data_IF_702261213126
#
_entry.id   IF_702261213126
#
_cell.length_a   1.000
_cell.length_b   1.000
_cell.length_c   1.000
_cell.angle_alpha   90.00
_cell.angle_beta   90.00
_cell.angle_gamma   90.00
#
_symmetry.space_group_name_H-M   'P 1'
#
loop_
_entity.id
_entity.type
_entity.pdbx_description
1 polymer ?
#
# COMPACT_ATOMS: atom_id res chain seq x y z
N UNK A 1 45.10 -18.08 -29.61
CA UNK A 1 44.31 -18.36 -28.47
C UNK A 1 44.38 -16.93 -27.23
N UNK A 2 43.52 -16.40 -27.48
CA UNK A 2 43.27 -14.74 -26.53
C UNK A 2 43.03 -15.21 -25.01
N UNK A 3 44.13 -15.04 -24.38
CA UNK A 3 43.50 -15.46 -22.65
C UNK A 3 43.23 -14.32 -21.97
N UNK A 4 42.12 -13.64 -21.87
CA UNK A 4 41.64 -12.63 -21.16
C UNK A 4 41.10 -13.10 -20.29
N UNK A 5 41.58 -14.01 -19.13
CA UNK A 5 41.44 -14.21 -17.95
C UNK A 5 41.14 -13.06 -17.01
N UNK A 6 40.25 -12.36 -16.67
CA UNK A 6 39.56 -11.36 -15.85
C UNK A 6 39.78 -12.50 -14.51
N UNK A 7 40.89 -11.80 -13.73
CA UNK A 7 41.16 -12.08 -12.39
C UNK A 7 40.08 -12.12 -11.57
N UNK A 8 39.38 -12.65 -10.40
CA UNK A 8 38.51 -12.40 -9.64
C UNK A 8 39.20 -12.59 -8.10
N UNK A 9 38.99 -11.46 -6.87
CA UNK A 9 39.59 -10.78 -5.52
C UNK A 9 38.80 -11.29 -5.15
N UNK A 10 38.88 -11.70 -3.88
CA UNK A 10 37.88 -12.31 -2.50
C UNK A 10 38.22 -10.86 -2.10
N UNK A 11 36.67 -10.29 -1.78
CA UNK A 11 36.61 -9.08 -1.51
C UNK A 11 34.84 -8.19 -2.17
N UNK A 12 34.23 -7.29 -1.62
CA UNK A 12 33.67 -6.81 -1.86
C UNK A 12 33.95 -5.74 -3.04
N UNK A 13 32.84 -6.16 -4.11
CA UNK A 13 33.09 -4.76 -5.42
C UNK A 13 33.53 -3.75 -4.58
N UNK A 14 33.92 -2.83 -5.23
CA UNK A 14 33.64 -1.13 -4.70
C UNK A 14 32.37 -0.42 -5.58
N UNK A 15 31.24 -0.23 -4.97
CA UNK A 15 30.15 0.22 -5.13
C UNK A 15 30.26 1.74 -5.57
N UNK A 16 30.73 2.43 -6.81
CA UNK A 16 30.78 3.91 -6.86
C UNK A 16 29.09 4.98 -6.56
N UNK A 17 28.03 4.34 -6.63
CA UNK A 17 26.73 4.21 -6.53
C UNK A 17 26.00 4.88 -5.07
N UNK A 18 26.83 5.19 -3.77
CA UNK A 18 26.47 5.91 -3.02
C UNK A 18 25.33 7.27 -3.11
N UNK A 19 25.92 8.14 -3.63
CA UNK A 19 25.10 9.78 -4.34
C UNK A 19 23.81 9.05 -4.48
N UNK A 20 23.81 8.71 -5.47
CA UNK A 20 22.67 8.41 -6.25
C UNK A 20 21.36 7.64 -5.54
N UNK A 21 21.81 6.64 -4.56
CA UNK A 21 20.82 6.24 -3.48
C UNK A 21 19.84 6.93 -2.77
N UNK A 22 21.02 8.12 -2.09
CA UNK A 22 20.09 8.62 -1.33
C UNK A 22 19.01 9.53 -1.59
N UNK A 23 19.21 10.48 -3.02
CA UNK A 23 17.61 11.48 -4.06
C UNK A 23 16.75 10.35 -4.15
N UNK A 24 17.32 8.97 -4.23
CA UNK A 24 16.02 7.70 -4.96
C UNK A 24 15.44 7.78 -3.35
N UNK A 25 15.99 7.40 -2.36
CA UNK A 25 15.27 6.93 -1.10
C UNK A 25 14.46 8.05 -0.90
N UNK A 26 15.18 9.69 -0.92
CA UNK A 26 14.37 10.67 -0.48
C UNK A 26 12.94 11.41 -1.52
N UNK A 27 13.09 10.74 -2.70
CA UNK A 27 12.20 10.80 -3.70
C UNK A 27 11.01 9.82 -3.21
N UNK A 28 11.12 8.44 -3.23
CA UNK A 28 10.38 7.67 -2.92
C UNK A 28 9.55 7.69 -2.07
N UNK A 29 10.19 8.33 -0.52
CA UNK A 29 10.14 8.77 1.02
C UNK A 29 8.78 10.06 0.31
N UNK A 30 8.85 10.87 -0.41
CA UNK A 30 7.81 12.17 -0.76
C UNK A 30 7.09 11.68 -1.43
N UNK A 31 6.57 10.75 -2.34
CA UNK A 31 6.32 9.86 -3.02
C UNK A 31 4.66 8.97 -1.92
N UNK A 32 5.82 8.56 -0.89
CA UNK A 32 4.97 7.24 -0.12
C UNK A 32 4.33 8.05 0.34
N UNK A 33 4.41 9.33 1.23
CA UNK A 33 3.45 10.40 1.98
C UNK A 33 2.63 11.02 1.36
N UNK A 34 2.75 11.79 0.20
CA UNK A 34 1.55 12.20 -0.48
C UNK A 34 0.71 11.18 -0.50
N UNK A 35 0.84 9.82 -1.23
CA UNK A 35 0.53 8.64 -1.19
C UNK A 35 -0.64 8.04 0.16
N UNK A 36 0.12 7.90 1.26
CA UNK A 36 -0.83 7.92 2.54
C UNK A 36 -1.39 8.63 2.87
N UNK A 37 -1.45 9.87 2.84
CA UNK A 37 -2.42 11.31 3.11
C UNK A 37 -3.27 11.01 2.21
N UNK A 38 -2.91 10.59 0.85
CA UNK A 38 -4.26 10.94 0.14
C UNK A 38 -5.21 9.86 0.56
N UNK A 39 -4.70 8.29 1.01
CA UNK A 39 -5.57 7.03 1.43
C UNK A 39 -6.38 7.39 2.45
N UNK A 40 -6.28 8.26 3.43
CA UNK A 40 -6.88 8.80 4.51
C UNK A 40 -8.06 9.65 4.52
N UNK A 41 -7.57 10.27 3.19
CA UNK A 41 -9.02 10.99 2.52
C UNK A 41 -9.69 10.65 2.05
N UNK A 42 -9.44 9.23 1.15
CA UNK A 42 -10.14 8.79 0.94
C UNK A 42 -10.92 7.98 1.73
N UNK A 43 -10.98 7.53 2.53
CA UNK A 43 -11.26 6.81 3.53
C UNK A 43 -12.34 7.23 4.47
N UNK A 44 -11.93 8.98 4.51
CA UNK A 44 -12.99 9.32 5.32
C UNK A 44 -13.83 10.16 4.83
N UNK A 45 -14.03 10.08 3.39
CA UNK A 45 -14.91 10.72 2.27
C UNK A 45 -16.15 9.27 2.28
N UNK A 46 -15.39 7.96 2.60
CA UNK A 46 -16.36 6.67 2.25
C UNK A 46 -17.15 7.18 3.39
N UNK A 47 -16.64 6.88 4.49
CA UNK A 47 -17.16 6.77 5.94
C UNK A 47 -18.07 8.03 6.26
N UNK A 48 -18.05 9.43 5.53
CA UNK A 48 -19.35 10.46 4.83
C UNK A 48 -20.25 9.52 4.38
N UNK A 49 -20.40 9.02 3.94
CA UNK A 49 -21.20 8.72 2.51
C UNK A 49 -22.21 7.34 2.88
N UNK A 50 -21.34 6.26 4.16
CA UNK A 50 -22.53 5.62 4.48
C UNK A 50 -23.04 5.29 5.38
N UNK A 51 -24.05 4.41 6.16
CA UNK A 51 -24.72 4.85 7.11
C UNK A 51 -24.15 4.10 8.87
N UNK A 52 -24.23 5.27 9.44
CA UNK A 52 -23.64 4.30 10.94
C UNK A 52 -23.02 3.11 10.96
N UNK A 53 -24.56 2.55 11.05
CA UNK A 53 -24.55 0.87 11.20
C UNK A 53 -23.97 0.04 10.25
N UNK A 54 -23.63 0.71 8.58
CA UNK A 54 -23.23 -0.43 7.79
C UNK A 54 -21.39 0.47 7.56
N UNK A 55 -20.95 0.78 8.16
CA UNK A 55 -19.28 1.69 8.33
C UNK A 55 -18.74 0.49 7.88
N UNK A 56 -18.50 -0.20 9.35
CA UNK A 56 -18.09 -1.69 9.91
C UNK A 56 -17.54 -2.60 8.48
N UNK A 57 -18.83 -2.72 7.75
CA UNK A 57 -19.25 -3.80 6.60
C UNK A 57 -18.63 -3.31 5.21
N UNK A 58 -18.68 -2.12 5.39
CA UNK A 58 -18.22 -1.11 4.14
C UNK A 58 -16.89 -1.79 4.37
N UNK A 59 -15.91 -0.97 5.28
CA UNK A 59 -14.78 -0.88 5.19
C UNK A 59 -13.98 -2.52 5.31
N UNK A 60 -14.83 -3.16 5.82
CA UNK A 60 -14.54 -5.10 5.54
C UNK A 60 -14.48 -5.56 4.48
N UNK A 61 -15.52 -4.63 3.01
CA UNK A 61 -15.61 -5.08 2.13
C UNK A 61 -14.60 -4.34 1.28
N UNK A 62 -13.88 -3.33 1.41
CA UNK A 62 -13.12 -2.97 0.46
C UNK A 62 -11.43 -3.21 1.03
N UNK A 63 -11.18 -3.50 2.26
CA UNK A 63 -10.34 -4.28 2.49
C UNK A 63 -10.00 -5.83 2.11
N UNK A 64 -11.11 -6.64 1.99
CA UNK A 64 -11.09 -7.78 1.82
C UNK A 64 -10.70 -7.93 0.15
N UNK A 65 -11.48 -6.61 -0.59
CA UNK A 65 -10.68 -6.68 -2.08
C UNK A 65 -9.26 -6.38 -2.20
N UNK A 66 -9.47 -4.96 -1.63
CA UNK A 66 -7.41 -5.19 -1.53
C UNK A 66 -6.68 -5.87 -0.77
N UNK A 67 -7.44 -7.13 0.16
CA UNK A 67 -6.47 -8.10 0.08
C UNK A 67 -6.27 -9.19 -0.84
N UNK A 68 -7.64 -9.69 -1.83
CA UNK A 68 -7.89 -10.48 -2.42
C UNK A 68 -7.14 -9.83 -3.71
N UNK A 69 -7.17 -8.92 -4.22
CA UNK A 69 -6.81 -7.93 -5.65
C UNK A 69 -5.23 -7.71 -5.39
N UNK A 70 -5.06 -7.35 -4.38
CA UNK A 70 -3.56 -6.80 -3.88
C UNK A 70 -2.75 -7.77 -3.01
N UNK A 71 -2.84 -7.57 -2.31
CA UNK A 71 -2.02 -8.35 -1.23
C UNK A 71 -2.06 -9.78 -1.58
N UNK A 72 -2.68 -10.87 -2.11
CA UNK A 72 -2.18 -11.86 -2.57
C UNK A 72 -1.52 -12.31 -3.96
N UNK A 73 -1.71 -11.23 -4.71
CA UNK A 73 -1.17 -10.98 -6.04
C UNK A 73 0.57 -10.30 -6.24
N UNK A 74 0.56 -9.79 -4.98
CA UNK A 74 1.59 -8.77 -4.90
C UNK A 74 2.84 -9.93 -4.93
N UNK A 75 3.07 -10.73 -3.88
CA UNK A 75 4.19 -11.76 -3.71
C UNK A 75 4.36 -12.46 -4.61
N UNK A 76 3.23 -12.77 -5.65
CA UNK A 76 3.82 -13.71 -6.66
C UNK A 76 4.09 -13.15 -7.53
N UNK A 77 3.87 -11.99 -7.96
CA UNK A 77 4.39 -10.79 -9.03
C UNK A 77 5.69 -10.30 -8.26
N UNK A 78 6.14 -10.28 -7.61
CA UNK A 78 7.30 -9.62 -7.09
C UNK A 78 8.49 -10.95 -6.45
N UNK A 79 8.19 -12.08 -6.35
CA UNK A 79 8.52 -13.73 -6.37
C UNK A 79 9.09 -13.76 -7.76
N UNK A 80 8.22 -13.62 -8.83
CA UNK A 80 8.84 -13.39 -10.66
C UNK A 80 9.76 -12.31 -10.96
N UNK A 81 9.52 -11.34 -10.36
CA UNK A 81 10.84 -10.09 -10.39
C UNK A 81 12.21 -10.85 -9.80
N UNK A 82 11.90 -11.28 -8.72
CA UNK A 82 13.14 -11.91 -8.01
C UNK A 82 13.68 -13.01 -9.02
N UNK A 83 12.68 -13.86 -9.34
CA UNK A 83 13.41 -14.83 -10.37
C UNK A 83 14.14 -14.50 -11.46
N UNK A 84 13.47 -13.44 -11.94
CA UNK A 84 14.20 -12.76 -13.16
C UNK A 84 15.50 -12.47 -13.36
N UNK A 85 15.65 -11.49 -12.48
CA UNK A 85 16.93 -11.42 -11.88
C UNK A 85 18.01 -12.64 -11.40
N UNK A 86 17.48 -13.85 -11.59
CA UNK A 86 18.35 -15.09 -11.13
C UNK A 86 20.00 -15.11 -12.18
N UNK A 87 20.74 -15.11 -11.86
CA UNK A 87 21.98 -15.64 -12.77
C UNK A 87 22.48 -16.91 -12.79
N UNK A 88 22.55 -17.40 -11.25
CA UNK A 88 23.06 -18.85 -10.95
C UNK A 88 22.00 -19.02 -9.36
N UNK A 89 20.90 -20.35 -9.96
CA UNK A 89 20.36 -21.53 -9.24
C UNK A 89 20.96 -22.21 -8.43
N UNK A 90 21.19 -22.47 -6.85
CA UNK A 90 21.72 -23.32 -5.97
C UNK A 90 21.21 -24.46 -6.59
N UNK A 91 21.82 -25.89 -6.04
CA UNK A 91 20.45 -26.95 -6.35
C UNK A 91 21.31 -27.52 -5.20
N UNK A 92 19.94 -27.52 -3.96
CA UNK A 92 20.34 -29.00 -2.93
C UNK A 92 19.38 -29.89 -3.10
N UNK A 93 20.42 -31.39 -3.08
CA UNK A 93 19.98 -32.15 -3.07
C UNK A 93 19.14 -32.76 -4.39
N UNK A 94 19.94 -32.41 -5.25
CA UNK A 94 19.08 -32.38 -6.78
C UNK A 94 18.19 -31.74 -7.16
N UNK A 95 17.45 -31.13 -6.03
CA UNK A 95 16.29 -30.12 -6.05
C UNK A 95 16.73 -28.68 -6.47
N UNK A 96 16.03 -27.73 -7.52
CA UNK A 96 16.36 -26.24 -7.72
C UNK A 96 15.86 -25.59 -5.85
N UNK A 97 16.88 -25.02 -5.62
CA UNK A 97 16.44 -24.11 -4.29
C UNK A 97 16.53 -22.74 -4.86
N UNK A 98 17.07 -21.76 -3.93
CA UNK A 98 17.26 -20.53 -4.26
C UNK A 98 18.01 -20.06 -5.00
N UNK A 99 17.77 -18.79 -5.79
CA UNK A 99 19.24 -18.55 -6.44
C UNK A 99 20.29 -17.74 -5.38
N UNK A 100 21.17 -18.13 -6.18
CA UNK A 100 22.71 -18.24 -5.47
C UNK A 100 23.65 -16.22 -5.67
N UNK A 101 22.91 -15.83 -6.78
CA UNK A 101 23.83 -15.34 -7.55
C UNK A 101 22.97 -14.15 -8.50
N UNK A 102 22.37 -12.71 -7.71
CA UNK A 102 21.22 -12.25 -8.67
C UNK A 102 21.82 -10.85 -9.38
N UNK A 103 21.75 -10.45 -10.15
CA UNK A 103 22.04 -9.32 -11.23
C UNK A 103 21.43 -7.83 -10.61
N UNK A 104 22.28 -7.58 -10.21
CA UNK A 104 22.20 -5.81 -9.21
C UNK A 104 21.28 -4.73 -10.05
N UNK A 105 21.53 -4.75 -11.32
CA UNK A 105 20.98 -3.67 -12.21
C UNK A 105 19.76 -4.44 -12.14
N UNK A 106 19.54 -5.56 -13.13
CA UNK A 106 18.52 -5.99 -14.05
C UNK A 106 17.32 -5.67 -12.50
N UNK A 107 17.85 -6.65 -11.32
CA UNK A 107 16.78 -6.31 -10.46
C UNK A 107 15.88 -5.30 -9.94
N UNK A 108 17.18 -3.81 -9.76
CA UNK A 108 16.44 -2.75 -9.15
C UNK A 108 15.63 -2.00 -10.00
N UNK A 109 15.93 -2.22 -11.52
CA UNK A 109 15.30 -1.80 -12.66
C UNK A 109 14.00 -2.44 -12.64
N UNK A 110 13.72 -3.89 -12.39
CA UNK A 110 12.64 -4.06 -12.72
C UNK A 110 11.69 -4.05 -11.10
N UNK A 111 12.42 -4.54 -10.37
CA UNK A 111 11.58 -4.22 -9.18
C UNK A 111 11.25 -2.69 -9.00
N UNK A 112 11.58 -1.71 -9.26
CA UNK A 112 11.33 -0.64 -9.22
C UNK A 112 10.24 0.08 -10.63
N UNK A 113 10.88 -0.46 -11.82
CA UNK A 113 9.68 -0.23 -12.68
C UNK A 113 8.34 -1.26 -12.64
N UNK A 114 8.61 -1.93 -12.15
CA UNK A 114 7.20 -2.58 -11.68
C UNK A 114 6.22 -1.99 -10.51
N UNK A 115 6.83 -1.50 -9.71
CA UNK A 115 6.54 -0.68 -8.63
C UNK A 115 6.09 0.39 -8.77
N UNK A 116 6.67 1.61 -9.79
CA UNK A 116 6.72 2.64 -11.01
C UNK A 116 5.08 2.08 -11.44
N UNK A 117 5.15 1.73 -12.22
CA UNK A 117 4.06 1.24 -13.39
C UNK A 117 2.81 0.94 -12.47
N UNK A 118 2.76 0.17 -11.08
CA UNK A 118 1.56 -0.07 -10.34
C UNK A 118 0.91 1.59 -9.57
N UNK A 119 2.03 2.04 -8.72
CA UNK A 119 1.98 3.46 -8.42
C UNK A 119 0.99 4.35 -9.82
N UNK A 120 1.75 4.24 -10.59
CA UNK A 120 1.36 5.08 -12.06
C UNK A 120 -0.09 4.91 -11.86
N UNK A 121 -0.55 3.85 -12.06
CA UNK A 121 -1.83 3.29 -12.64
C UNK A 121 -3.06 3.67 -11.60
N UNK A 122 -2.23 3.23 -9.93
CA UNK A 122 -3.18 3.53 -8.86
C UNK A 122 -3.32 5.23 -9.02
N UNK A 123 -2.18 5.95 -9.09
CA UNK A 123 -2.22 7.86 -9.43
C UNK A 123 -3.47 8.24 -10.41
N UNK A 124 -3.27 8.08 -12.06
CA UNK A 124 -4.29 7.52 -12.95
C UNK A 124 -5.75 7.18 -12.29
N UNK A 125 -6.00 6.32 -10.99
CA UNK A 125 -7.43 6.22 -11.08
C UNK A 125 -7.86 7.38 -10.04
N UNK A 126 -6.76 7.30 -9.31
CA UNK A 126 -7.25 8.18 -8.10
C UNK A 126 -7.42 9.71 -8.39
N UNK A 127 -6.63 10.24 -9.73
CA UNK A 127 -7.10 11.67 -10.25
C UNK A 127 -8.37 11.67 -10.55
N UNK A 128 -8.94 9.97 -11.79
CA UNK A 128 -9.96 10.00 -12.13
C UNK A 128 -11.32 10.55 -11.19
N UNK A 129 -11.08 9.56 -9.92
CA UNK A 129 -11.87 9.69 -8.95
C UNK A 129 -11.55 11.07 -8.20
N UNK A 130 -11.00 12.06 -8.49
CA UNK A 130 -10.56 13.11 -7.79
C UNK A 130 -11.82 14.25 -8.74
N UNK A 131 -11.55 14.34 -10.00
CA UNK A 131 -11.98 14.90 -10.76
C UNK A 131 -13.54 14.33 -10.75
N UNK A 132 -14.11 13.54 -10.33
CA UNK A 132 -15.35 12.88 -10.78
C UNK A 132 -16.26 13.38 -9.33
N UNK A 133 -15.08 13.28 -8.31
CA UNK A 133 -15.79 13.60 -7.07
C UNK A 133 -16.34 15.08 -6.42
N UNK A 134 -15.60 15.97 -7.75
CA UNK A 134 -15.91 17.43 -7.46
C UNK A 134 -17.73 17.26 -7.82
N UNK A 135 -18.25 16.23 -8.35
CA UNK A 135 -19.88 16.07 -8.71
C UNK A 135 -20.94 15.25 -8.05
N UNK A 136 -20.45 14.95 -6.77
CA UNK A 136 -21.36 14.77 -5.93
C UNK A 136 -21.43 15.47 -4.81
N UNK A 137 -22.88 15.68 -5.14
CA UNK A 137 -23.69 16.40 -3.78
C UNK A 137 -23.65 15.45 -2.76
N UNK A 138 -23.13 15.80 -1.82
CA UNK A 138 -23.55 14.87 -0.12
C UNK A 138 -24.75 15.45 0.12
N UNK A 139 -26.03 14.74 -0.38
CA UNK A 139 -27.08 14.57 0.78
C UNK A 139 -27.05 15.19 2.03
N UNK A 140 -27.33 16.48 2.62
CA UNK A 140 -26.54 16.66 4.23
C UNK A 140 -27.78 16.10 4.86
N UNK A 141 -27.18 14.94 5.53
CA UNK A 141 -27.76 14.25 6.85
C UNK A 141 -28.78 14.76 7.57
N UNK A 142 -28.78 16.33 7.84
CA UNK A 142 -29.35 17.14 8.45
C UNK A 142 -30.73 17.00 8.60
N UNK A 143 -31.52 16.00 7.73
CA UNK A 143 -33.29 15.99 7.94
C UNK A 143 -33.40 13.90 7.74
N UNK A 144 -32.84 12.90 8.71
CA UNK A 144 -33.35 12.25 9.50
C UNK A 144 -34.40 12.84 10.34
N UNK A 145 -35.62 12.68 10.36
CA UNK A 145 -36.56 13.30 11.66
C UNK A 145 -35.98 12.20 13.00
N UNK A 146 -34.96 12.97 13.77
CA UNK A 146 -34.96 12.20 15.15
C UNK A 146 -36.63 12.36 15.64
N UNK A 147 -37.01 11.02 15.44
CA UNK A 147 -38.28 10.48 16.60
C UNK A 147 -38.07 11.47 17.47
N UNK A 148 -38.54 12.11 17.77
CA UNK A 148 -38.64 12.68 19.29
C UNK A 148 -38.98 11.42 20.87
N UNK A 149 -39.93 11.01 19.83
CA UNK A 149 -39.37 9.40 21.29
C UNK A 149 -38.46 8.30 21.58
N UNK A 150 -37.00 8.52 20.74
CA UNK A 150 -35.71 7.97 20.60
C UNK A 150 -34.98 8.56 21.64
N UNK A 151 -34.91 9.81 21.63
CA UNK A 151 -34.81 10.61 22.11
C UNK A 151 -34.89 10.84 24.21
N UNK A 152 -36.10 10.23 24.42
CA UNK A 152 -36.94 10.51 25.52
C UNK A 152 -36.25 8.85 26.36
N UNK A 153 -35.78 7.87 25.63
CA UNK A 153 -35.34 6.49 26.02
C UNK A 153 -33.80 6.41 26.54
N UNK A 154 -32.95 7.51 26.42
CA UNK A 154 -31.61 7.47 26.16
C UNK A 154 -30.95 8.82 26.98
N UNK A 155 -31.39 8.93 27.79
CA UNK A 155 -30.73 9.66 29.00
C UNK A 155 -30.76 9.81 30.21
N UNK A 156 -30.62 9.65 31.40
CA UNK A 156 -29.16 9.00 31.89
C UNK A 156 -29.51 8.13 32.92
N UNK A 157 -28.06 6.89 32.75
CA UNK A 157 -27.91 6.45 33.78
C UNK A 157 -26.18 7.25 34.28
N UNK A 158 -25.99 8.39 35.27
CA UNK A 158 -25.13 8.82 35.33
C UNK A 158 -25.36 9.90 36.18
N UNK A 159 -26.25 10.18 37.36
CA UNK A 159 -26.09 10.48 38.95
C UNK A 159 -26.66 9.91 40.18
N UNK A 160 -26.07 8.49 40.50
CA UNK A 160 -26.07 8.53 42.01
C UNK A 160 -24.80 8.31 42.68
N UNK A 161 -24.45 9.41 42.78
CA UNK A 161 -23.66 9.50 44.15
C UNK A 161 -23.58 10.43 44.73
N UNK A 162 -23.90 10.82 46.45
CA UNK A 162 -24.21 11.83 47.36
C UNK A 162 -25.14 12.36 46.32
N UNK A 163 -26.18 13.25 47.68
CA UNK A 163 -26.23 12.54 49.54
C UNK A 163 -27.28 13.49 50.27
N UNK A 164 -27.96 12.93 51.38
CA UNK A 164 -28.71 13.49 51.85
C UNK A 164 -28.90 14.87 51.97
N UNK A 165 -30.22 15.32 51.68
CA UNK A 165 -31.05 15.67 52.91
C UNK A 165 -32.62 16.06 52.70
#
# INVERSE_FOLDING_TARGET
>A
MNNNATEAYPGSCKDDCEDSGFWYIALFSLFVFIHSTSEVGSMLLILRCVHPQDKAMALGLIQFAIGLFGNVPCPILYGAVVDSACLIWEMTCGKQGACSLYNSDSFRIFYHGVTGLLMMCAFFVDIIVWYKAGSINFEDDHQLPVNEEELSQLTPITDKTETTV
#
